data_IF_811385450912
#
_entry.id   IF_811385450912
#
_cell.length_a   1.000
_cell.length_b   1.000
_cell.length_c   1.000
_cell.angle_alpha   90.00
_cell.angle_beta   90.00
_cell.angle_gamma   90.00
#
_symmetry.space_group_name_H-M   'P 1'
#
loop_
_entity.id
_entity.type
_entity.pdbx_description
1 polymer ?
#
# COMPACT_ATOMS: atom_id res chain seq x y z
N UNK A 1 10.21 -16.71 -25.71
CA UNK A 1 10.42 -17.69 -25.16
C UNK A 1 11.85 -18.24 -25.06
N UNK A 2 11.37 -18.23 -23.42
CA UNK A 2 13.03 -18.40 -22.48
C UNK A 2 13.79 -19.24 -22.83
N UNK A 3 15.06 -19.57 -23.65
CA UNK A 3 16.06 -20.52 -23.74
C UNK A 3 16.98 -20.46 -22.21
N UNK A 4 16.92 -21.81 -21.81
CA UNK A 4 17.40 -22.11 -21.18
C UNK A 4 18.99 -22.39 -21.44
N UNK A 5 20.34 -21.69 -21.12
CA UNK A 5 21.82 -22.10 -20.97
C UNK A 5 22.08 -22.71 -19.39
N UNK A 6 22.45 -24.02 -19.42
CA UNK A 6 23.28 -25.29 -18.37
C UNK A 6 23.80 -24.38 -17.35
N UNK A 7 23.62 -23.29 -17.49
CA UNK A 7 24.99 -22.61 -16.44
C UNK A 7 23.42 -21.79 -15.05
N UNK A 8 22.38 -21.43 -15.57
CA UNK A 8 21.38 -20.63 -14.66
C UNK A 8 21.35 -19.22 -14.99
N UNK A 9 22.45 -19.04 -15.73
CA UNK A 9 22.64 -17.43 -16.00
C UNK A 9 21.46 -16.77 -17.03
N UNK A 10 20.29 -16.25 -16.12
CA UNK A 10 19.59 -15.86 -16.96
C UNK A 10 19.89 -14.33 -17.71
N UNK A 11 20.05 -14.36 -18.80
CA UNK A 11 20.05 -12.98 -19.03
C UNK A 11 18.81 -12.56 -19.60
N UNK A 12 18.25 -11.65 -18.56
CA UNK A 12 17.23 -10.58 -19.14
C UNK A 12 17.55 -10.09 -20.12
N UNK A 13 16.99 -10.08 -21.40
CA UNK A 13 17.30 -9.14 -22.37
C UNK A 13 15.81 -9.01 -22.59
N UNK A 14 15.67 -7.54 -22.11
CA UNK A 14 14.22 -6.78 -22.37
C UNK A 14 13.29 -6.69 -23.73
N UNK A 15 12.53 -7.80 -24.05
CA UNK A 15 11.91 -7.44 -25.39
C UNK A 15 11.71 -5.80 -25.36
N UNK A 16 12.06 -4.87 -25.39
CA UNK A 16 11.28 -3.47 -25.13
C UNK A 16 12.18 -2.81 -24.10
N UNK A 17 13.54 -1.96 -25.00
CA UNK A 17 13.43 -0.84 -23.79
C UNK A 17 12.96 0.29 -24.03
N UNK A 18 12.35 0.73 -23.38
CA UNK A 18 11.33 1.84 -23.10
C UNK A 18 11.56 3.12 -23.57
N UNK A 19 11.51 3.02 -25.46
CA UNK A 19 12.09 4.18 -25.95
C UNK A 19 12.02 6.00 -25.02
N UNK A 20 11.05 5.83 -24.10
CA UNK A 20 10.41 6.76 -23.69
C UNK A 20 9.94 6.86 -22.02
N UNK A 21 11.21 7.06 -21.15
CA UNK A 21 11.08 7.58 -19.61
C UNK A 21 10.03 7.77 -19.46
N UNK A 22 8.79 7.48 -18.78
CA UNK A 22 7.62 8.30 -17.93
C UNK A 22 8.13 8.38 -16.74
N UNK A 23 8.06 9.72 -16.57
CA UNK A 23 8.10 10.67 -14.86
C UNK A 23 6.23 10.14 -14.43
N UNK A 24 6.19 9.24 -13.11
CA UNK A 24 5.20 8.89 -12.58
C UNK A 24 5.32 9.75 -11.27
N UNK A 25 4.20 10.48 -10.84
CA UNK A 25 4.18 10.81 -9.57
C UNK A 25 2.89 9.90 -8.36
N UNK A 26 3.65 9.08 -7.51
CA UNK A 26 3.01 8.27 -7.11
C UNK A 26 2.46 8.40 -5.46
N UNK A 27 3.06 9.44 -5.53
CA UNK A 27 2.80 10.14 -4.17
C UNK A 27 1.22 9.78 -3.69
N UNK A 28 0.46 10.44 -4.49
CA UNK A 28 -1.23 10.66 -4.40
C UNK A 28 -1.84 9.10 -3.93
N UNK A 29 -0.69 7.82 -4.70
CA UNK A 29 -1.62 6.68 -4.57
C UNK A 29 -1.26 6.19 -3.88
N UNK A 30 0.30 5.86 -3.37
CA UNK A 30 0.97 5.27 -1.99
C UNK A 30 0.71 6.00 -0.57
N UNK A 31 -0.20 7.06 -0.76
CA UNK A 31 -0.74 7.62 0.62
C UNK A 31 -2.00 7.52 0.66
N UNK A 32 -3.21 6.92 -0.02
CA UNK A 32 -4.27 6.84 -0.24
C UNK A 32 -4.37 5.43 0.44
N UNK A 33 -4.03 4.44 -0.34
CA UNK A 33 -3.87 2.51 -0.51
C UNK A 33 -2.39 2.04 0.17
N UNK A 34 -1.68 2.45 0.61
CA UNK A 34 -0.10 2.11 1.23
C UNK A 34 0.11 0.46 0.26
N UNK A 35 -0.69 0.90 -0.83
CA UNK A 35 -0.27 -0.31 -2.14
C UNK A 35 1.51 0.32 -2.27
N UNK A 36 2.08 -1.13 -1.72
CA UNK A 36 3.67 -1.36 -2.82
C UNK A 36 3.63 -2.65 -3.15
N UNK A 37 3.83 -3.10 -4.41
CA UNK A 37 5.09 -3.95 -5.09
C UNK A 37 6.52 -4.22 -4.10
N UNK A 38 6.75 -5.29 -3.49
CA UNK A 38 7.94 -4.76 -2.49
C UNK A 38 8.97 -5.72 -3.51
N UNK A 39 10.17 -5.10 -4.12
CA UNK A 39 11.21 -5.36 -4.57
C UNK A 39 10.92 -5.04 -6.06
N UNK A 40 9.68 -4.56 -6.65
CA UNK A 40 10.03 -4.20 -8.41
C UNK A 40 10.19 -2.89 -8.55
N UNK A 41 11.05 -2.38 -7.40
CA UNK A 41 11.60 -0.51 -7.40
C UNK A 41 12.89 -0.61 -7.34
N UNK A 42 13.75 -0.19 -8.03
CA UNK A 42 14.89 0.19 -7.53
C UNK A 42 15.39 1.84 -7.17
N UNK A 43 16.20 1.94 -6.37
CA UNK A 43 16.33 3.43 -5.41
C UNK A 43 17.46 3.63 -5.94
N UNK A 44 18.40 4.71 -5.82
CA UNK A 44 19.09 5.53 -6.34
C UNK A 44 19.95 5.86 -4.79
N UNK A 45 21.16 5.08 -4.58
CA UNK A 45 21.42 5.43 -3.17
C UNK A 45 21.64 6.54 -2.79
N UNK A 46 21.81 7.59 -3.69
CA UNK A 46 21.64 9.39 -3.11
C UNK A 46 20.62 10.01 -2.36
N UNK A 47 19.70 8.83 -2.64
CA UNK A 47 18.40 9.56 -2.52
C UNK A 47 17.33 8.78 -1.02
N UNK A 48 18.31 7.88 -0.32
CA UNK A 48 18.80 6.81 0.84
C UNK A 48 19.25 7.59 2.11
N UNK A 49 18.93 7.94 2.74
CA UNK A 49 19.31 8.27 3.95
C UNK A 49 19.20 7.51 5.42
N UNK A 50 19.59 6.73 6.32
CA UNK A 50 19.54 6.14 7.59
C UNK A 50 18.06 6.83 8.57
N UNK A 51 17.93 8.25 8.41
CA UNK A 51 16.58 8.41 8.53
C UNK A 51 15.36 8.49 8.08
N UNK A 52 15.49 8.05 6.78
CA UNK A 52 14.33 7.92 5.89
C UNK A 52 13.43 6.23 6.44
N UNK A 53 14.16 5.56 7.18
CA UNK A 53 13.84 3.94 7.80
C UNK A 53 13.82 4.19 9.12
N UNK A 54 12.04 4.00 9.28
CA UNK A 54 12.17 3.71 10.94
C UNK A 54 11.63 3.00 11.23
N UNK A 55 12.87 2.69 12.13
CA UNK A 55 13.03 0.77 12.75
C UNK A 55 12.05 0.98 14.15
N UNK A 56 11.50 1.66 14.57
CA UNK A 56 10.59 1.55 16.04
C UNK A 56 9.21 1.73 15.57
N UNK A 57 8.46 1.69 14.31
CA UNK A 57 7.26 1.06 13.86
C UNK A 57 6.97 -0.76 13.80
N UNK A 58 5.94 -1.02 14.65
CA UNK A 58 5.97 -2.44 14.28
C UNK A 58 5.06 -2.60 12.84
N UNK A 59 4.53 -2.19 12.33
CA UNK A 59 3.88 -2.25 10.97
C UNK A 59 4.09 -0.86 10.07
N UNK A 60 4.07 -0.98 8.60
CA UNK A 60 3.80 0.08 7.96
C UNK A 60 5.24 1.71 7.62
N UNK A 61 6.32 0.52 8.15
CA UNK A 61 7.96 0.97 8.32
C UNK A 61 8.46 1.29 6.56
N UNK A 62 8.30 0.55 5.94
CA UNK A 62 8.22 0.46 3.97
C UNK A 62 7.04 1.72 3.83
N UNK A 63 6.32 1.34 4.30
CA UNK A 63 4.70 2.69 3.86
C UNK A 63 5.88 4.32 4.19
N UNK A 64 6.14 4.45 5.42
CA UNK A 64 6.12 5.81 5.62
C UNK A 64 7.88 6.12 4.62
N UNK A 65 8.88 4.87 4.52
CA UNK A 65 9.71 5.20 3.46
C UNK A 65 9.34 5.57 2.24
N UNK A 66 8.54 4.81 1.40
CA UNK A 66 7.87 4.95 0.23
C UNK A 66 7.27 6.50 0.19
N UNK A 67 6.50 6.82 0.71
CA UNK A 67 6.06 7.80 0.90
C UNK A 67 7.27 9.41 1.21
N UNK A 68 7.90 8.78 2.03
CA UNK A 68 8.98 9.97 1.42
C UNK A 68 10.17 9.91 0.58
N UNK A 69 10.02 8.84 0.14
CA UNK A 69 10.89 8.27 -1.18
C UNK A 69 9.91 9.48 -2.35
N UNK A 70 9.05 8.78 -2.20
CA UNK A 70 7.85 9.50 -3.00
C UNK A 70 7.72 11.14 -3.23
N UNK A 71 8.22 11.80 -2.15
CA UNK A 71 7.88 13.24 -2.04
C UNK A 71 9.55 13.83 -2.25
N UNK A 72 10.47 13.32 -2.46
CA UNK A 72 11.32 13.68 -2.87
C UNK A 72 11.29 13.85 -4.92
N UNK A 73 10.31 13.17 -5.59
CA UNK A 73 10.62 13.31 -6.69
C UNK A 73 9.74 12.02 -7.19
N UNK A 74 9.76 12.43 -8.90
CA UNK A 74 9.02 11.35 -9.08
C UNK A 74 9.45 9.93 -9.57
N UNK A 75 8.99 8.63 -10.04
CA UNK A 75 9.28 7.73 -9.94
C UNK A 75 9.40 7.30 -12.08
N UNK A 76 9.95 6.55 -12.51
CA UNK A 76 10.02 6.36 -14.06
C UNK A 76 9.46 4.74 -13.82
N UNK A 77 9.00 4.59 -14.57
CA UNK A 77 8.28 3.55 -15.46
C UNK A 77 8.93 2.48 -16.31
N UNK A 78 9.11 1.11 -16.10
CA UNK A 78 10.43 0.87 -16.65
C UNK A 78 9.94 -0.51 -18.11
N UNK A 79 8.18 -0.65 -18.31
CA UNK A 79 7.80 -1.31 -19.00
C UNK A 79 6.96 -1.90 -18.00
N UNK A 80 5.95 -2.66 -18.56
CA UNK A 80 4.61 -3.77 -17.88
C UNK A 80 5.85 -5.46 -17.60
N UNK A 81 6.53 -5.27 -18.24
CA UNK A 81 7.47 -7.13 -18.04
C UNK A 81 7.68 -7.35 -16.66
N UNK A 82 7.18 -8.65 -16.39
CA UNK A 82 7.14 -8.89 -14.44
C UNK A 82 8.38 -9.40 -14.33
N UNK A 83 9.13 -8.00 -13.33
CA UNK A 83 10.39 -8.27 -13.05
C UNK A 83 10.48 -8.66 -11.71
N UNK A 84 9.47 -9.32 -11.22
CA UNK A 84 9.31 -10.51 -10.05
C UNK A 84 8.00 -11.31 -9.49
N UNK A 85 8.37 -12.58 -9.74
CA UNK A 85 7.56 -12.87 -9.26
C UNK A 85 7.33 -13.11 -7.13
N UNK A 86 5.88 -12.87 -6.97
CA UNK A 86 5.78 -12.57 -5.45
C UNK A 86 5.39 -13.98 -4.96
N UNK A 87 5.74 -15.47 -4.11
CA UNK A 87 5.34 -16.42 -3.88
C UNK A 87 3.56 -15.60 -2.77
N UNK A 88 2.63 -16.32 -2.88
CA UNK A 88 1.36 -15.98 -2.44
C UNK A 88 1.75 -17.37 -1.33
N UNK A 89 1.80 -17.10 0.44
CA UNK A 89 1.68 -18.59 0.92
C UNK A 89 -0.14 -18.31 1.68
N UNK A 90 -0.36 -19.54 1.44
CA UNK A 90 -1.86 -19.92 1.62
C UNK A 90 -1.83 -19.83 3.38
N UNK A 91 -0.89 -19.93 4.35
CA UNK A 91 -0.99 -19.76 5.49
C UNK A 91 -0.20 -18.08 6.12
N UNK A 92 -1.10 -17.63 6.69
CA UNK A 92 -0.89 -16.16 7.43
C UNK A 92 0.38 -16.96 8.77
N UNK A 93 1.52 -16.67 9.00
CA UNK A 93 2.34 -16.70 10.17
C UNK A 93 2.40 -15.65 10.93
N UNK A 94 1.67 -14.66 10.29
CA UNK A 94 1.24 -13.78 11.36
C UNK A 94 0.24 -13.97 13.08
N UNK A 95 0.65 -13.94 14.13
CA UNK A 95 -0.31 -14.83 14.84
C UNK A 95 -0.14 -13.54 16.06
N UNK A 96 -0.17 -12.09 15.41
CA UNK A 96 -0.72 -10.99 16.22
C UNK A 96 -2.40 -10.74 15.94
N UNK A 97 -2.87 -10.80 17.12
CA UNK A 97 -4.29 -10.34 17.25
C UNK A 97 -4.86 -9.39 16.14
N UNK A 98 -5.93 -9.82 15.64
CA UNK A 98 -6.41 -8.67 15.15
C UNK A 98 -6.82 -7.06 15.40
N UNK A 99 -7.09 -7.17 16.80
CA UNK A 99 -7.35 -5.71 17.67
C UNK A 99 -5.44 -4.98 17.72
N UNK A 100 -4.55 -5.63 18.15
CA UNK A 100 -3.32 -5.58 17.95
C UNK A 100 -2.52 -5.17 16.59
N UNK A 101 -3.42 -5.90 15.22
CA UNK A 101 -2.59 -5.51 13.95
C UNK A 101 -3.18 -4.10 14.07
N UNK A 102 -4.14 -3.71 14.01
CA UNK A 102 -4.98 -2.35 13.80
C UNK A 102 -4.75 -1.49 14.59
N UNK A 103 -4.50 -1.54 16.01
CA UNK A 103 -3.67 -1.16 17.25
C UNK A 103 -2.12 -0.03 16.14
N UNK A 104 -1.78 -0.96 16.24
CA UNK A 104 -0.02 -0.99 15.50
C UNK A 104 -0.50 0.13 13.43
N UNK A 105 -1.39 -0.71 13.19
CA UNK A 105 -1.95 0.15 11.83
C UNK A 105 -2.35 1.61 12.32
N UNK A 106 -3.36 1.96 13.28
CA UNK A 106 -3.60 3.34 13.86
C UNK A 106 -2.17 4.08 14.15
N UNK A 107 -1.55 3.50 14.89
CA UNK A 107 0.00 4.36 15.32
C UNK A 107 0.72 4.79 14.49
N UNK A 108 0.63 4.01 13.61
CA UNK A 108 1.60 4.40 12.78
C UNK A 108 1.09 5.25 11.31
N UNK A 109 -0.03 4.91 11.09
CA UNK A 109 -0.99 6.22 10.53
C UNK A 109 -0.86 7.58 10.80
N UNK A 110 -0.79 7.58 11.95
CA UNK A 110 -0.51 8.93 13.31
C UNK A 110 0.38 9.51 13.00
N UNK A 111 1.81 8.41 13.24
CA UNK A 111 3.31 9.19 13.19
C UNK A 111 3.51 9.24 11.20
N UNK A 112 3.26 8.55 10.24
CA UNK A 112 2.91 9.22 9.26
C UNK A 112 2.15 10.15 8.52
N UNK A 113 1.06 10.76 9.04
CA UNK A 113 0.52 11.85 8.41
C UNK A 113 1.30 13.39 9.26
N UNK A 114 1.84 12.82 10.47
CA UNK A 114 2.50 13.98 11.37
C UNK A 114 3.65 14.15 11.07
N UNK A 115 4.61 13.10 9.94
CA UNK A 115 5.97 13.42 9.51
C UNK A 115 6.11 14.59 8.82
N UNK A 116 7.48 15.28 9.02
CA UNK A 116 7.59 16.60 8.16
C UNK A 116 7.34 16.79 6.52
N UNK A 117 8.34 15.70 6.18
CA UNK A 117 8.08 15.28 5.04
C UNK A 117 7.07 15.29 3.95
N UNK A 118 5.99 14.41 4.83
CA UNK A 118 4.47 14.48 3.89
C UNK A 118 3.68 15.78 4.00
N UNK A 119 3.87 15.87 5.29
CA UNK A 119 3.05 17.33 5.96
C UNK A 119 3.56 18.78 4.54
N UNK A 120 5.05 18.95 4.22
CA UNK A 120 5.16 19.77 3.04
C UNK A 120 5.06 18.96 2.31
N UNK A 121 4.72 17.85 1.65
CA UNK A 121 4.26 17.74 0.09
C UNK A 121 2.63 17.61 0.15
N UNK A 122 1.63 17.10 1.51
CA UNK A 122 0.21 17.22 1.15
C UNK A 122 -0.12 18.71 1.69
N UNK A 123 -0.78 19.19 1.22
CA UNK A 123 -1.94 20.50 1.35
C UNK A 123 -2.96 19.94 3.06
N UNK A 124 -3.22 20.68 3.47
CA UNK A 124 -3.67 20.57 5.10
C UNK A 124 -5.05 19.87 4.71
N UNK A 125 -5.89 20.48 3.87
CA UNK A 125 -7.03 20.35 3.21
C UNK A 125 -7.14 19.25 2.15
N UNK A 126 -6.21 17.96 1.71
CA UNK A 126 -5.65 16.87 1.18
C UNK A 126 -5.32 15.72 1.86
N UNK A 127 -4.69 16.22 3.14
CA UNK A 127 -4.68 15.44 4.56
C UNK A 127 -5.79 15.14 4.73
N UNK A 128 -6.42 15.63 5.58
CA UNK A 128 -7.68 14.89 6.25
C UNK A 128 -8.39 14.05 5.33
N UNK A 129 -8.46 14.23 4.11
CA UNK A 129 -9.22 13.19 2.88
C UNK A 129 -8.19 11.90 2.64
N UNK A 130 -6.83 12.11 2.57
CA UNK A 130 -6.46 11.10 2.80
C UNK A 130 -6.14 10.32 3.75
N UNK A 131 -6.46 10.85 4.90
CA UNK A 131 -6.62 10.33 6.45
C UNK A 131 -7.45 9.35 6.57
N UNK A 132 -8.28 9.84 6.09
CA UNK A 132 -10.17 8.58 6.14
C UNK A 132 -9.91 8.46 4.81
N UNK A 133 -9.08 8.22 3.81
CA UNK A 133 -9.32 7.38 2.74
C UNK A 133 -8.49 5.93 3.56
N UNK A 134 -7.23 6.61 3.80
CA UNK A 134 -6.45 5.00 4.28
C UNK A 134 -7.28 4.58 5.13
N UNK A 135 -7.85 5.04 6.42
CA UNK A 135 -8.39 4.25 7.58
C UNK A 135 -9.28 3.86 6.83
N UNK A 136 -10.19 4.04 6.08
CA UNK A 136 -11.33 3.32 5.40
C UNK A 136 -10.46 2.06 4.69
N UNK A 137 -9.56 2.17 3.67
CA UNK A 137 -8.98 0.78 3.35
C UNK A 137 -7.88 -0.19 4.31
N UNK A 138 -7.72 0.41 5.59
CA UNK A 138 -7.59 -0.38 6.33
C UNK A 138 -8.62 -1.00 6.85
N UNK A 139 -9.68 -0.78 7.17
CA UNK A 139 -10.36 -1.24 8.40
C UNK A 139 -10.87 -2.35 6.68
N UNK A 140 -11.29 -1.77 5.55
CA UNK A 140 -12.01 -2.79 4.42
C UNK A 140 -10.60 -3.87 4.64
N UNK A 141 -9.36 -3.37 4.66
CA UNK A 141 -8.26 -4.67 4.35
C UNK A 141 -8.47 -5.97 5.51
N UNK A 142 -8.66 -5.27 6.90
CA UNK A 142 -8.89 -5.96 7.97
C UNK A 142 -10.37 -6.74 8.08
N UNK A 143 -11.40 -6.40 7.68
CA UNK A 143 -12.31 -6.87 6.82
C UNK A 143 -12.26 -8.03 6.23
N UNK A 144 -11.38 -8.31 4.86
CA UNK A 144 -10.71 -9.28 4.27
C UNK A 144 -9.72 -10.31 5.04
N UNK A 145 -8.86 -9.73 5.62
CA UNK A 145 -8.41 -10.47 6.53
C UNK A 145 -9.16 -11.33 7.32
N UNK A 146 -9.89 -10.73 8.23
CA UNK A 146 -11.07 -11.60 9.16
C UNK A 146 -11.91 -12.70 8.25
N UNK A 147 -12.51 -12.52 6.98
CA UNK A 147 -12.83 -13.58 6.56
C UNK A 147 -11.72 -14.18 6.04
N UNK A 148 -11.06 -14.14 5.57
CA UNK A 148 -10.19 -15.30 5.19
C UNK A 148 -9.27 -16.49 6.07
N UNK A 149 -9.58 -16.00 7.38
CA UNK A 149 -9.04 -16.23 8.78
C UNK A 149 -10.46 -17.20 9.61
N UNK A 150 -11.54 -16.81 8.81
CA UNK A 150 -12.91 -17.42 9.69
C UNK A 150 -13.45 -16.37 11.23
N UNK A 151 -12.66 -15.24 11.41
CA UNK A 151 -13.11 -14.69 12.28
C UNK A 151 -14.27 -13.67 12.06
N UNK A 152 -15.42 -14.23 12.49
CA UNK A 152 -16.68 -13.09 11.96
C UNK A 152 -16.88 -12.30 12.48
N UNK A 153 -16.90 -12.75 14.10
CA UNK A 153 -17.29 -11.67 14.75
C UNK A 153 -16.28 -10.07 14.46
N UNK A 154 -15.30 -10.17 14.48
CA UNK A 154 -14.26 -9.08 14.24
C UNK A 154 -14.89 -8.86 12.37
N UNK A 155 -15.24 -9.77 12.11
CA UNK A 155 -15.03 -8.90 10.17
C UNK A 155 -16.69 -8.06 10.61
N UNK A 156 -17.34 -8.39 11.13
CA UNK A 156 -18.80 -7.58 11.23
C UNK A 156 -17.96 -6.02 12.24
N UNK A 157 -17.24 -6.24 13.06
CA UNK A 157 -16.83 -4.89 13.98
C UNK A 157 -16.18 -3.72 12.61
N UNK A 158 -15.10 -4.69 11.91
CA UNK A 158 -14.46 -3.49 11.29
C UNK A 158 -15.26 -3.61 9.73
N UNK A 159 -16.36 -4.34 9.72
CA UNK A 159 -16.98 -3.66 8.12
C UNK A 159 -17.48 -2.40 8.73
N UNK A 160 -18.42 -2.27 10.19
CA UNK A 160 -19.45 -1.26 10.15
C UNK A 160 -18.04 -0.16 10.59
N UNK A 161 -17.25 -0.39 10.86
CA UNK A 161 -16.04 0.57 10.90
C UNK A 161 -15.68 1.35 9.85
N UNK A 162 -15.27 0.43 8.53
CA UNK A 162 -15.38 1.19 7.53
C UNK A 162 -16.46 1.93 6.87
N UNK A 163 -17.70 1.04 7.22
CA UNK A 163 -18.59 2.04 6.80
C UNK A 163 -18.66 3.08 7.35
N UNK A 164 -18.55 3.21 8.53
CA UNK A 164 -18.85 4.81 9.22
C UNK A 164 -17.87 5.52 8.71
N UNK A 165 -16.24 5.53 8.60
CA UNK A 165 -15.18 6.17 7.89
C UNK A 165 -15.73 6.37 6.57
N UNK A 166 -16.31 5.89 5.83
CA UNK A 166 -16.90 6.03 4.60
C UNK A 166 -17.77 7.10 4.56
N UNK A 167 -19.01 7.27 5.62
CA UNK A 167 -19.36 8.15 5.67
C UNK A 167 -19.49 9.64 6.38
N UNK A 168 -18.30 9.70 7.27
CA UNK A 168 -17.08 10.22 8.17
C UNK A 168 -16.77 11.36 6.79
N UNK A 169 -16.51 10.64 5.41
CA UNK A 169 -15.69 11.12 4.64
C UNK A 169 -16.82 11.38 3.46
N UNK A 170 -17.44 12.38 3.66
CA UNK A 170 -18.67 13.06 2.70
C UNK A 170 -17.87 12.98 1.14
N UNK A 171 -16.81 13.62 0.86
CA UNK A 171 -15.83 13.90 -0.06
C UNK A 171 -15.79 12.98 -1.18
N UNK A 172 -15.36 11.90 -0.23
CA UNK A 172 -14.69 10.84 -0.70
C UNK A 172 -15.81 9.44 -0.78
N UNK A 173 -17.17 9.40 -0.64
CA UNK A 173 -18.28 8.57 0.05
C UNK A 173 -18.50 8.01 -0.98
N UNK A 174 -18.97 8.69 -2.53
CA UNK A 174 -19.09 7.61 -3.54
C UNK A 174 -18.12 6.62 -3.96
N UNK A 175 -16.90 7.47 -4.21
CA UNK A 175 -15.78 6.64 -4.80
C UNK A 175 -15.64 5.32 -3.86
N UNK A 176 -15.62 5.70 -2.75
CA UNK A 176 -15.19 4.06 -1.49
C UNK A 176 -16.69 3.83 -1.48
N UNK A 177 -17.65 3.81 -1.99
CA UNK A 177 -18.94 3.04 -1.67
C UNK A 177 -18.98 2.34 -2.68
N UNK A 178 -18.75 3.24 -3.76
CA UNK A 178 -18.81 2.51 -5.24
C UNK A 178 -17.44 0.83 -5.26
N UNK A 179 -16.21 0.70 -4.65
CA UNK A 179 -15.12 0.18 -4.39
C UNK A 179 -16.05 -1.30 -3.56
N UNK A 180 -16.50 -0.58 -2.52
CA UNK A 180 -17.18 -1.42 -1.62
C UNK A 180 -17.96 -2.40 -2.05
N UNK A 181 -18.90 -1.78 -3.21
CA UNK A 181 -19.89 -2.56 -3.75
C UNK A 181 -19.55 -3.78 -4.72
N UNK A 182 -18.45 -3.05 -5.51
CA UNK A 182 -17.72 -3.89 -6.44
C UNK A 182 -16.82 -5.13 -6.02
N UNK A 183 -16.38 -4.97 -4.90
CA UNK A 183 -15.71 -6.26 -3.82
C UNK A 183 -16.86 -7.18 -3.52
N UNK A 184 -17.42 -6.26 -2.63
CA UNK A 184 -18.53 -7.30 -1.77
C UNK A 184 -19.56 -8.04 -3.12
N UNK A 185 -19.80 -7.80 -4.09
CA UNK A 185 -20.10 -8.42 -5.57
C UNK A 185 -19.29 -9.87 -5.54
N UNK A 186 -18.43 -9.46 -5.61
CA UNK A 186 -17.15 -11.05 -5.79
C UNK A 186 -16.73 -11.67 -4.21
N UNK A 187 -18.04 -11.69 -3.29
CA UNK A 187 -17.84 -12.61 -2.26
C UNK A 187 -19.23 -12.94 -1.95
N UNK A 188 -20.11 -12.79 -2.60
CA UNK A 188 -22.04 -13.19 -2.56
C UNK A 188 -21.90 -14.25 -4.12
N UNK A 189 -21.24 -13.97 -4.86
CA UNK A 189 -20.82 -15.24 -6.03
C UNK A 189 -20.09 -16.55 -5.55
#
# INVERSE_FOLDING_TARGET
MLEFDRQNNVSFEPDSIVDDLIPIDLFPRIIERGIFCMGGVCIRRKFLNEADFVTHLNIGEDWLLWCRLTAKGPFIFIGEDPIIEIRRHHTNKTQLPISKLVKNWNKSREIFFLDPVIKRKLPSDLAAKHYQANKFYTYYDVTKLCWRLKAYDFMIIYLMKSLITALENTLSFFHIFRIFMKEAKRYLR
#
